data_IF_917077140141
#
_entry.id   IF_917077140141
#
_cell.length_a   1.000
_cell.length_b   1.000
_cell.length_c   1.000
_cell.angle_alpha   90.00
_cell.angle_beta   90.00
_cell.angle_gamma   90.00
#
_symmetry.space_group_name_H-M   'P 1'
#
loop_
_entity.id
_entity.type
_entity.pdbx_description
1 polymer ?
#
# COMPACT_ATOMS: atom_id res chain seq x y z
N UNK A 1 -17.88 -6.54 -4.32
CA UNK A 1 -17.44 -6.08 -3.48
C UNK A 1 -18.55 -5.36 -2.62
N UNK A 2 -19.33 -5.45 -2.24
CA UNK A 2 -21.14 -5.15 -1.75
C UNK A 2 -20.51 -5.94 -0.51
N UNK A 3 -21.28 -7.34 -1.24
CA UNK A 3 -21.25 -8.76 -0.01
C UNK A 3 -20.11 -8.89 0.74
N UNK A 4 -18.62 -8.60 0.44
CA UNK A 4 -17.42 -8.84 1.26
C UNK A 4 -17.27 -7.34 2.33
N UNK A 5 -17.91 -6.61 2.29
CA UNK A 5 -18.02 -5.65 2.91
C UNK A 5 -18.83 -5.85 4.08
N UNK A 6 -20.35 -6.41 3.60
CA UNK A 6 -21.24 -6.46 4.52
C UNK A 6 -20.59 -7.88 5.83
N UNK A 7 -20.39 -8.89 4.74
CA UNK A 7 -19.91 -9.92 5.56
C UNK A 7 -18.41 -9.70 6.76
N UNK A 8 -17.65 -9.02 5.62
CA UNK A 8 -16.50 -7.99 7.24
C UNK A 8 -17.43 -7.33 8.54
N UNK A 9 -18.54 -6.49 8.09
CA UNK A 9 -19.03 -5.79 8.86
C UNK A 9 -19.63 -6.38 10.07
N UNK A 10 -20.00 -7.49 9.75
CA UNK A 10 -20.41 -8.88 10.77
C UNK A 10 -19.44 -9.33 11.01
N UNK A 11 -18.75 -9.70 10.78
CA UNK A 11 -17.40 -10.48 11.38
C UNK A 11 -16.85 -9.53 12.23
N UNK A 12 -16.50 -8.08 11.77
CA UNK A 12 -16.16 -7.41 12.84
C UNK A 12 -16.66 -7.17 14.28
N UNK A 13 -18.35 -7.04 13.98
CA UNK A 13 -19.32 -6.97 15.36
C UNK A 13 -18.83 -8.37 16.40
N UNK A 14 -18.95 -9.40 15.40
CA UNK A 14 -18.38 -10.81 16.71
C UNK A 14 -17.49 -10.30 17.05
N UNK A 15 -16.12 -10.27 16.31
CA UNK A 15 -14.86 -10.92 17.03
C UNK A 15 -14.53 -9.29 17.95
N UNK A 16 -15.29 -7.72 17.78
CA UNK A 16 -14.87 -6.81 18.53
C UNK A 16 -15.99 -6.74 19.82
N UNK A 17 -17.12 -7.23 19.77
CA UNK A 17 -17.73 -6.80 20.96
C UNK A 17 -17.58 -7.01 22.22
N UNK A 18 -16.98 -8.12 22.68
CA UNK A 18 -16.27 -8.64 23.77
C UNK A 18 -15.30 -7.55 24.50
N UNK A 19 -14.22 -6.99 23.61
CA UNK A 19 -12.73 -6.22 23.53
C UNK A 19 -13.86 -4.80 23.42
N UNK A 20 -14.80 -4.47 23.07
CA UNK A 20 -15.42 -3.19 22.68
C UNK A 20 -16.40 -3.30 24.62
N UNK A 21 -17.25 -4.24 25.11
CA UNK A 21 -17.87 -4.28 26.39
C UNK A 21 -16.84 -4.24 27.53
N UNK A 22 -16.07 -4.91 27.19
CA UNK A 22 -14.73 -4.63 28.54
C UNK A 22 -13.44 -3.67 28.08
N UNK A 23 -13.64 -3.18 27.33
CA UNK A 23 -12.52 -1.71 27.25
C UNK A 23 -12.93 0.00 27.83
N UNK A 24 -12.02 0.24 28.32
CA UNK A 24 -12.45 1.62 29.15
C UNK A 24 -12.16 2.84 27.85
N UNK A 25 -11.64 2.59 26.98
CA UNK A 25 -11.52 3.65 25.76
C UNK A 25 -12.66 3.47 24.78
N UNK A 26 -13.62 2.49 25.21
CA UNK A 26 -14.98 2.57 24.56
C UNK A 26 -16.02 3.25 25.30
N UNK A 27 -15.93 3.59 26.32
CA UNK A 27 -17.10 3.56 27.36
C UNK A 27 -17.70 2.78 27.56
N UNK A 28 -17.63 1.20 27.55
CA UNK A 28 -17.96 -0.24 27.77
C UNK A 28 -19.36 -0.38 26.96
N UNK A 29 -19.34 0.25 25.55
CA UNK A 29 -20.27 0.43 24.61
C UNK A 29 -20.12 -0.69 23.67
N UNK A 30 -20.58 -2.03 23.55
CA UNK A 30 -20.32 -2.85 22.65
C UNK A 30 -20.51 -3.13 21.41
N UNK A 31 -20.96 -1.81 21.00
CA UNK A 31 -21.31 -1.61 19.40
C UNK A 31 -20.06 -0.36 18.78
N UNK A 32 -19.65 0.16 19.58
CA UNK A 32 -18.50 1.68 19.69
C UNK A 32 -18.12 1.05 18.32
N UNK A 33 -17.38 0.27 18.24
CA UNK A 33 -16.28 -0.37 16.85
C UNK A 33 -17.52 -0.59 15.89
N UNK A 34 -18.19 -1.05 15.37
CA UNK A 34 -19.75 -1.48 14.98
C UNK A 34 -19.78 -0.33 14.29
N UNK A 35 -20.14 0.72 14.98
CA UNK A 35 -20.90 2.01 14.42
C UNK A 35 -19.69 2.56 13.62
N UNK A 36 -18.79 2.55 14.04
CA UNK A 36 -17.34 3.75 13.23
C UNK A 36 -17.23 2.83 12.03
N UNK A 37 -17.24 1.15 12.09
CA UNK A 37 -17.07 0.57 10.93
C UNK A 37 -18.30 1.07 9.86
N UNK A 38 -19.50 0.80 10.18
CA UNK A 38 -20.40 1.01 9.38
C UNK A 38 -20.43 2.12 8.77
N UNK A 39 -20.29 3.31 9.73
CA UNK A 39 -20.01 4.70 9.06
C UNK A 39 -18.21 4.67 8.20
N UNK A 40 -18.00 4.37 8.66
CA UNK A 40 -16.40 4.25 6.88
C UNK A 40 -16.69 3.33 6.27
N UNK A 41 -17.83 2.04 6.32
CA UNK A 41 -18.38 1.18 5.29
C UNK A 41 -19.16 2.41 4.05
N UNK A 42 -20.15 3.11 4.46
CA UNK A 42 -21.34 3.87 4.06
C UNK A 42 -20.47 5.10 3.26
N UNK A 43 -19.33 5.78 4.00
CA UNK A 43 -18.32 6.65 3.33
C UNK A 43 -17.81 6.28 2.03
N UNK A 44 -17.30 4.78 2.34
CA UNK A 44 -16.28 3.93 1.62
C UNK A 44 -17.56 3.65 0.36
N UNK A 45 -18.34 2.90 0.44
CA UNK A 45 -19.58 2.95 -0.87
C UNK A 45 -19.61 3.79 -1.65
N UNK A 46 -19.98 5.69 -0.82
CA UNK A 46 -20.25 6.66 -1.65
C UNK A 46 -19.44 7.14 -2.33
N UNK A 47 -18.19 6.98 -1.95
CA UNK A 47 -16.31 7.12 -2.68
C UNK A 47 -16.40 6.40 -3.44
N UNK A 48 -16.67 5.10 -3.69
CA UNK A 48 -16.43 4.27 -4.41
C UNK A 48 -17.21 4.44 -5.87
N UNK A 49 -18.74 5.12 -5.55
CA UNK A 49 -19.98 5.31 -6.49
C UNK A 49 -19.29 6.42 -7.47
N UNK A 50 -18.45 7.70 -6.20
CA UNK A 50 -18.04 8.92 -7.33
C UNK A 50 -17.12 8.45 -7.84
N UNK A 51 -16.16 7.70 -7.18
CA UNK A 51 -15.13 7.25 -8.25
C UNK A 51 -15.03 6.52 -9.58
N UNK A 52 -15.88 5.69 -9.02
CA UNK A 52 -16.92 4.56 -10.98
C UNK A 52 -16.97 5.56 -11.70
N UNK A 53 -17.76 6.86 -11.34
CA UNK A 53 -18.22 7.76 -12.90
C UNK A 53 -17.01 8.93 -13.36
N UNK A 54 -16.10 8.79 -12.32
CA UNK A 54 -14.75 9.38 -13.19
C UNK A 54 -13.67 8.34 -14.60
N UNK A 55 -13.64 9.68 -15.46
CA UNK A 55 -13.53 9.34 -16.76
C UNK A 55 -11.35 8.96 -16.16
N UNK A 56 -11.53 7.56 -17.27
CA UNK A 56 -9.97 7.17 -16.81
C UNK A 56 -8.59 8.03 -17.33
N UNK A 57 -8.93 9.30 -17.98
CA UNK A 57 -8.33 10.34 -18.55
C UNK A 57 -7.76 11.10 -17.26
N UNK A 58 -8.84 11.23 -16.23
CA UNK A 58 -8.34 12.20 -15.03
C UNK A 58 -7.60 10.88 -14.26
N UNK A 59 -7.50 9.96 -14.31
CA UNK A 59 -6.71 8.92 -13.03
C UNK A 59 -5.28 9.33 -14.03
N UNK A 60 -5.21 9.25 -15.37
CA UNK A 60 -4.21 9.06 -16.25
C UNK A 60 -3.06 10.24 -15.65
N UNK A 61 -3.87 11.70 -15.76
CA UNK A 61 -3.88 12.80 -15.32
C UNK A 61 -3.08 13.10 -14.54
N UNK A 62 -3.27 12.53 -12.90
CA UNK A 62 -3.20 12.53 -11.58
C UNK A 62 -2.58 11.52 -11.29
N UNK A 63 -2.16 10.88 -12.44
CA UNK A 63 -0.96 9.29 -11.48
C UNK A 63 0.08 10.04 -11.08
N UNK A 64 0.55 10.90 -11.80
CA UNK A 64 2.29 11.34 -11.40
C UNK A 64 2.45 12.11 -10.21
N UNK A 65 1.28 13.14 -9.73
CA UNK A 65 1.07 13.75 -8.54
C UNK A 65 0.59 12.75 -7.62
N UNK A 66 -0.18 12.03 -7.32
CA UNK A 66 -0.32 10.75 -6.59
C UNK A 66 0.77 10.15 -5.97
N UNK A 67 1.60 9.30 -7.08
CA UNK A 67 2.82 9.16 -7.43
C UNK A 67 3.72 9.60 -6.12
N UNK A 68 3.95 11.23 -6.70
CA UNK A 68 4.69 11.97 -6.07
C UNK A 68 4.14 12.02 -4.23
N UNK A 69 2.98 12.39 -3.79
CA UNK A 69 2.42 12.75 -2.97
C UNK A 69 2.45 11.54 -2.42
N UNK A 70 2.15 10.02 -2.47
CA UNK A 70 2.62 8.88 -1.93
C UNK A 70 3.52 9.24 -1.19
N UNK A 71 4.83 9.66 -1.99
CA UNK A 71 6.25 9.73 -1.78
C UNK A 71 6.57 10.61 -0.64
N UNK A 72 6.31 11.44 -0.45
CA UNK A 72 5.93 12.30 -0.10
C UNK A 72 5.69 12.51 1.61
N UNK A 73 4.38 11.52 1.14
CA UNK A 73 3.81 11.34 2.81
C UNK A 73 4.69 10.29 3.28
N UNK A 74 5.28 8.69 2.85
CA UNK A 74 6.00 7.63 3.11
C UNK A 74 7.24 8.66 3.95
N UNK A 75 7.95 9.64 3.50
CA UNK A 75 9.17 10.14 3.67
C UNK A 75 8.69 11.27 4.88
N UNK A 76 7.59 12.06 4.47
CA UNK A 76 7.21 12.49 5.93
C UNK A 76 6.76 11.76 7.34
N UNK A 77 5.95 10.46 7.16
CA UNK A 77 5.82 9.95 8.27
C UNK A 77 7.21 9.22 9.17
N UNK A 78 8.68 9.17 8.60
CA UNK A 78 9.52 8.82 8.81
C UNK A 78 10.10 9.86 9.82
N UNK A 79 10.14 10.56 9.27
CA UNK A 79 10.33 11.72 10.08
C UNK A 79 9.75 12.31 11.23
N UNK A 80 8.25 12.16 10.99
CA UNK A 80 7.35 12.72 12.26
C UNK A 80 6.51 11.51 12.70
N UNK A 81 6.57 10.20 13.14
CA UNK A 81 6.03 9.41 12.97
C UNK A 81 5.52 9.67 14.58
N UNK A 82 3.80 9.10 14.67
CA UNK A 82 3.04 8.95 15.53
C UNK A 82 3.30 7.95 16.42
N UNK A 83 4.03 8.15 18.04
CA UNK A 83 4.50 6.97 18.84
C UNK A 83 3.09 6.64 19.51
N UNK A 84 2.56 5.66 19.23
CA UNK A 84 1.42 5.15 19.99
C UNK A 84 1.76 4.61 21.39
N UNK A 85 1.36 5.00 22.75
CA UNK A 85 1.81 4.82 23.99
C UNK A 85 2.40 2.93 24.05
N UNK A 86 3.51 2.59 24.33
CA UNK A 86 3.79 1.66 24.40
C UNK A 86 4.37 0.81 23.31
N UNK A 87 4.21 1.29 22.56
CA UNK A 87 4.68 0.88 20.70
C UNK A 87 5.64 1.72 20.00
N UNK A 88 6.83 2.31 20.46
CA UNK A 88 7.91 3.23 20.27
C UNK A 88 8.65 2.88 18.64
N UNK A 89 8.43 1.58 18.68
CA UNK A 89 9.25 0.49 17.09
C UNK A 89 7.94 0.68 15.90
N UNK A 90 6.73 1.45 16.04
CA UNK A 90 5.92 1.48 14.93
C UNK A 90 5.79 2.99 14.27
N UNK A 91 6.85 3.44 13.40
CA UNK A 91 5.91 4.71 13.06
C UNK A 91 6.09 4.64 11.92
N UNK A 92 4.49 4.05 12.05
CA UNK A 92 3.57 3.98 10.41
C UNK A 92 1.77 4.66 10.74
N UNK A 93 1.77 6.08 11.02
CA UNK A 93 0.46 6.40 11.59
C UNK A 93 1.25 7.86 11.52
N UNK A 94 0.01 8.68 10.62
CA UNK A 94 -0.12 9.91 10.85
C UNK A 94 -1.47 10.21 11.66
N UNK A 95 -1.53 11.28 12.46
CA UNK A 95 -2.68 11.90 12.72
C UNK A 95 -3.58 12.94 12.64
N UNK A 96 -4.12 12.39 11.70
CA UNK A 96 -5.13 13.94 11.47
C UNK A 96 -6.16 14.40 12.23
N UNK A 97 -6.12 14.33 13.52
CA UNK A 97 -7.19 14.75 14.58
C UNK A 97 -7.79 13.69 14.32
N UNK A 98 -8.36 13.51 13.49
CA UNK A 98 -10.20 12.76 13.06
C UNK A 98 -9.80 11.33 12.95
N UNK A 99 -8.55 10.53 12.49
CA UNK A 99 -8.58 9.67 12.26
C UNK A 99 -6.88 9.11 11.91
N UNK A 100 -6.63 8.21 12.16
CA UNK A 100 -5.31 7.74 11.84
C UNK A 100 -4.98 7.29 10.58
N UNK A 101 -4.06 7.74 9.22
CA UNK A 101 -3.90 7.51 8.10
C UNK A 101 -2.97 6.79 8.05
N UNK A 102 -2.84 5.74 7.03
CA UNK A 102 -1.45 5.17 7.17
C UNK A 102 -0.66 5.37 5.63
N UNK A 103 -0.01 6.10 5.27
CA UNK A 103 0.28 6.65 4.10
C UNK A 103 1.14 5.47 3.32
N UNK A 104 1.29 4.40 3.67
CA UNK A 104 1.73 3.00 2.72
C UNK A 104 0.43 2.40 1.83
N UNK A 105 -0.95 2.77 2.86
CA UNK A 105 -1.93 2.46 1.30
C UNK A 105 -1.76 2.96 0.43
N UNK A 106 -1.97 4.56 0.05
CA UNK A 106 -1.33 5.41 -0.68
C UNK A 106 -0.08 5.15 -1.66
N UNK A 107 0.46 4.72 -0.94
CA UNK A 107 1.73 4.02 -1.55
C UNK A 107 1.36 3.14 -2.90
N UNK A 108 0.23 2.09 -2.23
CA UNK A 108 0.47 0.85 -3.19
C UNK A 108 -0.51 1.47 -4.43
N UNK A 109 -1.44 2.77 -4.29
CA UNK A 109 -2.41 3.11 -5.19
C UNK A 109 -1.57 4.01 -6.23
N UNK A 110 -0.84 4.76 -5.66
CA UNK A 110 0.78 5.45 -5.93
C UNK A 110 1.56 4.77 -7.08
N UNK A 111 2.02 3.12 -6.46
CA UNK A 111 2.46 2.70 -7.50
C UNK A 111 1.60 2.20 -8.54
N UNK A 112 0.38 1.69 -8.46
CA UNK A 112 -0.30 1.24 -9.30
C UNK A 112 -0.64 1.93 -10.88
N UNK A 113 -0.75 3.33 -10.14
CA UNK A 113 -1.39 4.84 -11.13
C UNK A 113 -0.04 5.02 -12.07
N UNK A 114 1.18 4.75 -11.21
CA UNK A 114 2.58 5.84 -11.76
C UNK A 114 3.34 4.90 -12.61
N UNK A 115 2.98 3.41 -12.32
CA UNK A 115 3.57 2.03 -13.45
C UNK A 115 2.50 2.32 -14.54
N UNK A 116 1.24 2.01 -14.01
CA UNK A 116 0.34 2.39 -15.33
C UNK A 116 0.83 3.39 -16.72
N UNK A 117 0.79 4.52 -15.82
CA UNK A 117 0.86 5.32 -16.84
C UNK A 117 2.59 5.74 -17.52
N UNK A 118 3.43 4.94 -17.19
CA UNK A 118 4.52 4.65 -17.62
C UNK A 118 4.80 3.92 -18.33
N UNK A 119 3.75 3.09 -18.27
CA UNK A 119 3.63 1.57 -19.23
C UNK A 119 3.19 1.99 -20.53
N UNK A 120 2.16 2.74 -20.24
CA UNK A 120 1.42 3.09 -21.12
C UNK A 120 1.97 3.92 -22.36
N UNK A 121 2.84 5.44 -21.75
CA UNK A 121 3.51 6.33 -22.07
C UNK A 121 4.93 5.81 -22.86
N UNK A 122 5.34 4.99 -22.52
CA UNK A 122 6.98 4.12 -22.71
C UNK A 122 7.03 2.97 -23.11
N UNK A 123 5.38 2.33 -23.52
CA UNK A 123 5.46 0.70 -24.21
C UNK A 123 6.36 0.58 -25.06
N UNK A 124 6.64 0.98 -25.77
CA UNK A 124 8.08 0.91 -26.87
C UNK A 124 9.27 0.67 -26.66
N UNK A 125 9.44 1.55 -25.78
CA UNK A 125 10.61 1.66 -24.88
C UNK A 125 11.35 0.20 -23.66
N UNK A 126 9.72 0.38 -22.64
CA UNK A 126 9.61 -0.61 -21.95
C UNK A 126 9.97 -2.27 -22.35
N UNK A 127 9.09 -2.20 -24.16
CA UNK A 127 9.56 -3.68 -25.00
C UNK A 127 11.08 -3.91 -24.80
N UNK A 128 11.84 -2.70 -25.37
CA UNK A 128 12.74 -3.23 -26.20
C UNK A 128 13.82 -3.15 -24.89
N UNK A 129 14.02 -1.84 -24.53
CA UNK A 129 15.50 -1.37 -23.55
C UNK A 129 15.07 -1.88 -22.38
N UNK A 130 16.41 -2.79 -21.89
CA UNK A 130 16.15 -3.46 -20.66
C UNK A 130 16.88 -2.22 -19.46
N UNK A 131 17.06 -0.78 -19.92
CA UNK A 131 17.05 -0.05 -18.65
C UNK A 131 15.96 0.88 -18.34
N UNK A 132 14.57 0.61 -19.18
CA UNK A 132 14.00 0.93 -18.48
C UNK A 132 12.97 0.06 -17.04
N UNK A 133 13.59 -1.23 -17.13
CA UNK A 133 13.55 -2.17 -16.89
C UNK A 133 14.11 -1.56 -15.11
N UNK A 134 15.52 -1.18 -15.81
CA UNK A 134 16.08 -0.44 -13.80
C UNK A 134 15.36 0.66 -13.63
N UNK A 135 14.79 1.66 -14.37
CA UNK A 135 14.27 2.70 -13.77
C UNK A 135 12.60 2.16 -12.81
N UNK A 136 12.23 0.95 -13.16
CA UNK A 136 10.72 0.77 -12.70
C UNK A 136 11.22 0.00 -11.48
N UNK A 137 12.10 -0.89 -11.90
CA UNK A 137 12.95 -1.69 -10.24
C UNK A 137 13.64 -0.72 -9.59
N UNK A 138 14.18 0.53 -9.70
CA UNK A 138 14.78 1.93 -9.03
C UNK A 138 13.65 2.08 -8.17
N UNK A 139 12.77 3.00 -8.88
CA UNK A 139 11.15 3.36 -8.12
C UNK A 139 10.57 2.63 -7.17
N UNK A 140 10.14 1.18 -7.49
CA UNK A 140 9.93 -0.05 -6.46
C UNK A 140 10.34 -0.08 -5.39
N UNK A 141 11.82 -0.08 -5.46
CA UNK A 141 13.11 -0.10 -4.90
C UNK A 141 13.15 0.95 -3.50
N UNK A 142 12.94 1.90 -3.76
CA UNK A 142 12.86 3.50 -2.99
C UNK A 142 11.17 3.31 -2.25
N UNK A 143 10.44 2.92 -2.93
CA UNK A 143 9.10 2.64 -2.13
C UNK A 143 9.11 1.41 -1.13
N UNK A 144 9.66 0.22 -1.58
CA UNK A 144 9.56 -0.48 -0.49
C UNK A 144 10.82 -0.89 0.59
N UNK A 145 11.76 0.10 0.14
CA UNK A 145 12.92 0.50 1.40
C UNK A 145 12.19 1.93 2.40
N UNK A 146 11.46 2.90 1.89
CA UNK A 146 10.54 3.73 2.47
C UNK A 146 9.47 2.70 3.60
N UNK A 147 9.06 2.08 3.12
CA UNK A 147 7.87 1.09 3.83
C UNK A 147 8.66 0.10 4.69
N UNK A 148 9.93 -0.17 4.21
CA UNK A 148 10.27 -1.46 5.07
C UNK A 148 11.14 -0.49 6.41
N UNK A 149 11.73 0.88 6.60
CA UNK A 149 12.07 1.55 7.59
C UNK A 149 11.06 1.44 8.24
N UNK A 150 10.01 1.92 8.13
CA UNK A 150 8.41 2.28 8.75
C UNK A 150 8.14 0.71 9.47
N UNK A 151 9.02 -0.42 9.48
CA UNK A 151 9.14 -1.13 10.36
C UNK A 151 7.60 -2.14 9.74
N UNK A 152 7.36 -2.32 8.68
CA UNK A 152 6.44 -2.54 7.87
C UNK A 152 6.56 -3.70 6.85
N UNK A 153 7.62 -4.83 7.16
CA UNK A 153 7.48 -5.72 6.42
C UNK A 153 6.41 -6.26 5.49
N UNK A 154 5.48 -6.83 6.09
CA UNK A 154 4.24 -7.14 5.11
C UNK A 154 4.08 -6.21 4.28
N UNK A 155 3.62 -4.87 4.54
CA UNK A 155 3.23 -3.90 3.64
C UNK A 155 4.46 -3.65 2.22
N UNK A 156 5.76 -3.88 2.72
CA UNK A 156 6.77 -3.65 1.68
C UNK A 156 6.88 -4.72 0.63
N UNK A 157 6.38 -6.23 1.37
CA UNK A 157 6.03 -7.36 0.41
C UNK A 157 4.97 -6.99 -0.89
N UNK A 158 3.62 -6.40 0.10
CA UNK A 158 2.57 -6.42 -0.74
C UNK A 158 2.61 -5.32 -2.10
N UNK A 159 3.91 -4.60 -1.72
CA UNK A 159 4.01 -3.08 -2.96
C UNK A 159 4.95 -4.14 -3.76
N UNK A 160 6.06 -4.73 -3.22
CA UNK A 160 6.97 -5.31 -4.14
C UNK A 160 5.99 -6.33 -4.93
N UNK A 161 5.27 -7.11 -4.62
CA UNK A 161 3.68 -8.50 -5.53
C UNK A 161 3.87 -7.13 -6.55
N UNK A 162 2.75 -5.84 -5.92
CA UNK A 162 1.94 -5.72 -7.02
C UNK A 162 2.92 -5.15 -8.04
N UNK A 163 3.87 -4.24 -7.69
CA UNK A 163 4.97 -3.60 -8.89
C UNK A 163 5.50 -4.62 -9.39
N UNK A 164 5.81 -6.12 -9.05
CA UNK A 164 6.65 -7.26 -9.90
C UNK A 164 5.92 -7.21 -10.57
N UNK A 165 4.10 -7.51 -10.36
CA UNK A 165 2.94 -8.39 -11.51
C UNK A 165 2.79 -7.36 -11.96
N UNK A 166 3.02 -5.70 -12.29
CA UNK A 166 2.54 -4.77 -13.33
C UNK A 166 3.86 -4.50 -14.06
N UNK A 167 5.19 -4.88 -13.45
CA UNK A 167 5.90 -5.02 -14.55
C UNK A 167 6.15 -6.06 -15.45
N UNK A 168 5.86 -7.45 -14.97
CA UNK A 168 5.44 -8.39 -15.81
C UNK A 168 4.16 -8.56 -17.07
N UNK A 169 3.36 -7.68 -16.34
CA UNK A 169 2.33 -7.34 -17.20
C UNK A 169 2.59 -6.49 -18.39
N UNK A 170 3.24 -5.75 -17.77
CA UNK A 170 3.59 -3.98 -18.86
C UNK A 170 4.40 -4.60 -19.93
N UNK A 171 4.88 -5.94 -20.31
CA UNK A 171 5.84 -6.38 -20.97
C UNK A 171 7.54 -6.60 -20.83
N UNK A 172 8.03 -6.12 -19.76
CA UNK A 172 9.22 -6.30 -19.19
C UNK A 172 9.82 -7.96 -19.23
N UNK A 173 10.74 -7.99 -19.95
CA UNK A 173 11.19 -9.32 -20.31
C UNK A 173 11.22 -10.27 -18.87
N UNK A 174 10.60 -11.23 -19.12
CA UNK A 174 10.67 -12.38 -17.72
C UNK A 174 12.14 -12.62 -17.49
N UNK A 175 13.07 -12.96 -18.59
CA UNK A 175 14.72 -13.26 -18.46
C UNK A 175 15.14 -11.69 -17.45
N UNK A 176 14.47 -11.15 -17.77
CA UNK A 176 15.54 -10.38 -16.56
C UNK A 176 15.07 -9.93 -15.04
N UNK A 177 13.45 -10.60 -15.22
CA UNK A 177 13.02 -10.68 -13.68
C UNK A 177 14.05 -12.20 -13.11
N UNK A 178 13.79 -13.15 -13.83
CA UNK A 178 14.54 -14.14 -13.36
C UNK A 178 16.12 -14.31 -13.06
N UNK A 179 17.00 -13.08 -13.77
CA UNK A 179 18.05 -12.61 -13.26
C UNK A 179 18.39 -12.05 -12.40
N UNK A 180 17.50 -11.25 -11.95
CA UNK A 180 17.52 -10.21 -10.62
C UNK A 180 17.21 -11.19 -9.67
N UNK A 181 16.16 -11.76 -9.57
CA UNK A 181 15.92 -13.38 -8.63
C UNK A 181 16.86 -13.87 -8.29
N UNK A 182 17.63 -14.73 -8.92
CA UNK A 182 18.74 -15.22 -8.95
C UNK A 182 20.05 -14.51 -8.16
N UNK A 183 20.47 -13.61 -8.51
CA UNK A 183 21.13 -12.85 -8.62
C UNK A 183 20.51 -12.21 -6.50
N UNK A 184 19.69 -11.70 -6.44
CA UNK A 184 19.47 -11.45 -5.01
C UNK A 184 18.95 -12.74 -4.07
N UNK A 185 19.39 -13.94 -4.55
CA UNK A 185 19.46 -15.34 -3.94
C UNK A 185 20.32 -15.21 -3.44
N UNK A 186 20.24 -15.50 -1.71
CA UNK A 186 21.30 -16.00 -1.07
C UNK A 186 22.06 -16.79 -1.46
N UNK A 187 23.37 -16.81 -1.59
CA UNK A 187 24.55 -17.76 -2.73
C UNK A 187 24.17 -18.81 -1.10
N UNK A 188 24.47 -20.10 -1.08
CA UNK A 188 24.55 -21.15 -0.44
C UNK A 188 26.09 -21.02 0.23
N UNK A 189 26.64 -20.32 -0.19
CA UNK A 189 28.17 -20.30 0.58
C UNK A 189 27.93 -19.08 1.82
N UNK A 190 26.70 -18.17 2.19
CA UNK A 190 26.39 -17.74 2.88
C UNK A 190 25.78 -17.85 3.91
N UNK A 191 24.64 -19.10 3.72
CA UNK A 191 24.58 -19.75 4.70
C UNK A 191 25.25 -20.97 5.57
N UNK A 192 26.23 -20.93 5.14
CA UNK A 192 27.47 -21.79 5.99
C UNK A 192 28.18 -21.09 6.55
N UNK A 193 28.16 -19.50 7.20
CA UNK A 193 28.78 -18.60 8.02
C UNK A 193 27.97 -18.29 9.15
N UNK A 194 26.89 -18.82 9.19
CA UNK A 194 25.75 -18.05 10.44
C UNK A 194 25.55 -19.38 11.44
#
# INVERSE_FOLDING_TARGET
MIYLVSVGVVMMFSASYVAARNGADTNYNPYYYFINQLKFAAIGIVVMLLVSRLKVDLFRSFSGLIGLVSLILLIYVLINPKIIAGKEEFKRWIDLGVMDYQPSELAKLGIIMLFSFMMERYRTKTEEKAWMMLIYAGILGVFCLLIYKENHLSGALIVLLIGGVMMFFGGVKLRWFVICLLYTSPSPRDMRRS
#
